data_IF_812511122768
#
_entry.id   IF_812511122768
#
_cell.length_a   1.000
_cell.length_b   1.000
_cell.length_c   1.000
_cell.angle_alpha   90.00
_cell.angle_beta   90.00
_cell.angle_gamma   90.00
#
_symmetry.space_group_name_H-M   'P 1'
#
loop_
_entity.id
_entity.type
_entity.pdbx_description
1 polymer ?
#
# COMPACT_ATOMS: atom_id res chain seq x y z
N UNK A 1 10.37 12.23 -12.68
CA UNK A 1 9.98 12.09 -11.28
C UNK A 1 11.07 11.17 -10.54
N UNK A 2 12.33 11.81 -9.96
CA UNK A 2 12.79 10.89 -8.98
C UNK A 2 12.77 11.24 -8.03
N UNK A 3 12.36 10.08 -7.51
CA UNK A 3 11.60 10.02 -6.44
C UNK A 3 13.23 9.09 -5.00
N UNK A 4 13.81 10.45 -4.09
CA UNK A 4 15.13 10.23 -3.93
C UNK A 4 14.89 9.29 -2.58
N UNK A 5 13.70 8.70 -2.32
CA UNK A 5 13.29 8.36 -0.88
C UNK A 5 12.73 7.17 -1.60
N UNK A 6 13.15 5.57 -1.53
CA UNK A 6 13.05 4.16 -1.17
C UNK A 6 12.82 4.05 0.20
N UNK A 7 11.62 3.33 0.79
CA UNK A 7 11.25 3.36 1.63
C UNK A 7 11.46 1.61 1.98
N UNK A 8 11.35 1.31 2.93
CA UNK A 8 11.69 0.29 3.71
C UNK A 8 10.57 -0.67 3.74
N UNK A 9 10.32 -1.89 3.99
CA UNK A 9 9.00 -2.79 4.71
C UNK A 9 8.56 -2.39 5.47
N UNK A 10 8.98 -1.28 6.40
CA UNK A 10 8.19 -0.61 7.65
C UNK A 10 8.14 -0.46 7.56
N UNK A 11 8.98 1.68 7.24
CA UNK A 11 7.73 2.55 6.73
C UNK A 11 6.93 2.62 5.68
N UNK A 12 7.40 1.72 4.55
CA UNK A 12 6.13 1.33 3.71
C UNK A 12 5.01 1.20 4.39
N UNK A 13 4.52 -0.10 5.35
CA UNK A 13 3.34 -0.45 5.59
C UNK A 13 2.91 0.72 6.95
N UNK A 14 3.98 1.50 7.45
CA UNK A 14 3.32 2.39 8.60
C UNK A 14 2.20 3.70 7.43
N UNK A 15 2.96 3.67 6.89
CA UNK A 15 2.69 5.18 6.09
C UNK A 15 0.88 4.33 5.31
N UNK A 16 1.28 2.92 4.93
CA UNK A 16 -0.50 2.11 4.44
C UNK A 16 -1.36 2.36 5.51
N UNK A 17 -0.82 1.74 6.97
CA UNK A 17 -2.01 1.50 7.71
C UNK A 17 -2.17 2.61 9.13
N UNK A 18 -1.56 3.51 9.29
CA UNK A 18 -0.32 4.44 10.40
C UNK A 18 -0.03 2.98 11.58
N UNK A 19 -0.10 2.10 11.30
CA UNK A 19 0.28 1.48 11.89
C UNK A 19 1.76 1.34 12.48
N UNK A 20 1.99 1.26 13.72
CA UNK A 20 3.89 1.61 14.12
C UNK A 20 4.39 0.56 15.10
N UNK A 21 3.52 -0.89 15.47
CA UNK A 21 3.53 -1.58 16.40
C UNK A 21 3.98 -3.10 15.65
N UNK A 22 3.65 -3.03 14.53
CA UNK A 22 4.17 -4.27 13.39
C UNK A 22 5.50 -4.55 13.50
N UNK A 23 6.13 -5.62 13.66
CA UNK A 23 6.96 -5.98 13.18
C UNK A 23 6.96 -6.48 11.89
N UNK A 24 9.12 -6.46 11.43
CA UNK A 24 9.08 -6.77 10.14
C UNK A 24 8.82 -8.12 9.55
N UNK A 25 8.70 -9.02 9.67
CA UNK A 25 7.75 -10.48 9.47
C UNK A 25 6.60 -10.10 8.43
N UNK A 26 6.11 -9.15 9.74
CA UNK A 26 4.50 -9.19 9.47
C UNK A 26 3.83 -7.84 8.38
N UNK A 27 5.04 -6.93 8.59
CA UNK A 27 5.22 -5.99 7.30
C UNK A 27 5.67 -6.33 5.88
N UNK A 28 6.18 -7.80 6.21
CA UNK A 28 6.69 -8.07 4.80
C UNK A 28 5.59 -8.55 4.19
N UNK A 29 4.73 -9.94 5.08
CA UNK A 29 3.71 -10.72 4.67
C UNK A 29 2.86 -10.21 3.98
N UNK A 30 2.67 -8.64 4.93
CA UNK A 30 1.30 -7.88 4.23
C UNK A 30 1.50 -6.99 3.05
N UNK A 31 2.44 -6.56 3.13
CA UNK A 31 3.02 -6.16 1.67
C UNK A 31 3.15 -6.86 0.47
N UNK A 32 3.59 -8.50 0.77
CA UNK A 32 3.97 -8.92 -0.22
C UNK A 32 2.50 -9.72 -1.10
N UNK A 33 1.03 -9.83 -0.21
CA UNK A 33 -0.02 -9.57 -0.23
C UNK A 33 -0.53 -8.49 -1.17
N UNK A 34 -0.15 -7.00 -0.65
CA UNK A 34 -0.56 -5.96 -1.18
C UNK A 34 0.32 -6.09 -2.70
N UNK A 35 1.15 -6.30 -2.82
CA UNK A 35 2.01 -6.54 -3.75
C UNK A 35 1.07 -7.38 -5.35
N UNK A 36 0.37 -8.59 -4.45
CA UNK A 36 -0.55 -9.29 -5.50
C UNK A 36 -1.74 -8.25 -6.22
N UNK A 37 -1.87 -6.94 -5.12
CA UNK A 37 -3.13 -6.81 -5.57
C UNK A 37 -2.65 -5.24 -6.69
N UNK A 38 -1.55 -5.12 -6.65
CA UNK A 38 -0.94 -4.27 -7.59
C UNK A 38 -0.05 -2.85 -7.30
N UNK A 39 0.12 -3.25 -5.83
CA UNK A 39 1.13 -2.40 -5.13
C UNK A 39 2.76 -2.30 -5.68
N UNK A 40 3.09 -1.63 -6.12
CA UNK A 40 4.24 -1.32 -6.92
C UNK A 40 5.71 -1.62 -5.74
N UNK A 41 6.80 -2.40 -6.15
CA UNK A 41 7.70 -2.28 -5.25
C UNK A 41 9.21 -2.69 -6.51
N UNK A 42 10.32 -2.02 -5.88
CA UNK A 42 11.52 -1.84 -6.18
C UNK A 42 12.45 -3.14 -5.65
N UNK A 43 13.17 -3.96 -6.04
CA UNK A 43 13.66 -5.03 -5.60
C UNK A 43 15.14 -4.63 -5.44
N UNK A 44 15.51 -4.11 -4.45
CA UNK A 44 17.47 -4.41 -4.68
C UNK A 44 17.95 -5.13 -3.71
N UNK A 45 19.01 -5.65 -4.12
CA UNK A 45 19.59 -7.37 -3.77
C UNK A 45 18.42 -8.26 -3.21
N UNK A 46 18.40 -8.21 -1.70
CA UNK A 46 17.52 -9.31 -0.63
C UNK A 46 15.94 -8.42 -0.45
N UNK A 47 15.91 -7.31 -0.76
CA UNK A 47 15.18 -6.27 -0.09
C UNK A 47 14.14 -5.79 -0.68
N UNK A 48 12.90 -5.04 -0.96
CA UNK A 48 11.76 -4.81 -1.67
C UNK A 48 11.67 -3.38 -0.98
N UNK A 49 11.54 -2.03 -1.70
CA UNK A 49 11.73 -1.08 -1.64
C UNK A 49 10.48 -0.51 -2.16
N UNK A 50 9.87 0.38 -1.18
CA UNK A 50 8.48 1.32 -1.83
C UNK A 50 8.75 2.46 -2.17
N UNK A 51 8.67 3.06 -3.52
CA UNK A 51 8.79 4.65 -4.03
C UNK A 51 7.07 5.65 -2.95
N UNK A 52 7.76 6.50 -2.18
CA UNK A 52 6.50 7.22 -1.71
C UNK A 52 5.78 7.75 -2.34
N UNK A 53 5.77 7.89 -3.79
CA UNK A 53 4.67 8.66 -4.63
C UNK A 53 3.69 7.45 -5.20
N UNK A 54 4.05 5.87 -5.35
CA UNK A 54 3.70 4.85 -5.58
C UNK A 54 2.73 4.45 -4.73
N UNK A 55 3.22 4.35 -3.13
CA UNK A 55 2.24 4.17 -2.02
C UNK A 55 1.52 4.95 -1.94
N UNK A 56 1.11 6.43 -2.08
CA UNK A 56 0.16 7.34 -2.23
C UNK A 56 -0.80 6.89 -3.32
N UNK A 57 -0.27 7.19 -4.49
CA UNK A 57 -0.87 6.52 -5.72
C UNK A 57 -1.53 5.59 -5.01
N UNK A 58 -1.33 4.08 -4.67
CA UNK A 58 -2.40 3.19 -4.12
C UNK A 58 -3.17 3.29 -3.10
N UNK A 59 -3.09 4.26 -2.39
CA UNK A 59 -3.91 4.83 -1.07
C UNK A 59 -5.06 5.47 -2.09
N UNK A 60 -4.70 6.38 -2.76
CA UNK A 60 -5.93 6.94 -3.86
C UNK A 60 -6.53 6.34 -4.25
N UNK A 61 -5.84 5.44 -5.24
CA UNK A 61 -6.44 4.25 -6.01
C UNK A 61 -7.57 3.30 -4.88
N UNK A 62 -6.86 2.74 -3.72
CA UNK A 62 -8.02 1.97 -2.57
C UNK A 62 -9.28 2.84 -1.85
N UNK A 63 -9.00 4.18 -1.89
CA UNK A 63 -10.00 5.14 -1.35
C UNK A 63 -11.35 5.18 -2.31
N UNK A 64 -10.69 5.51 -3.97
CA UNK A 64 -11.32 5.68 -4.76
C UNK A 64 -12.05 4.22 -5.12
N UNK A 65 -11.58 3.08 -5.21
CA UNK A 65 -12.23 1.86 -5.02
C UNK A 65 -13.17 1.49 -3.48
N UNK A 66 -12.71 1.85 -2.56
CA UNK A 66 -14.14 1.91 -1.46
C UNK A 66 -15.49 2.86 -1.66
N UNK A 67 -15.04 4.49 -2.27
CA UNK A 67 -16.09 4.97 -2.53
C UNK A 67 -16.72 4.60 -3.83
N UNK A 68 -16.50 3.79 -4.98
CA UNK A 68 -17.32 3.06 -6.26
C UNK A 68 -18.18 2.21 -5.27
N UNK A 69 -17.40 1.07 -4.56
CA UNK A 69 -18.55 -0.16 -3.88
C UNK A 69 -19.69 0.24 -2.99
N UNK A 70 -19.95 1.66 -2.79
CA UNK A 70 -20.74 2.13 -1.93
C UNK A 70 -22.15 2.57 -2.26
N UNK A 71 -22.29 2.39 -3.76
CA UNK A 71 -23.62 3.17 -4.50
C UNK A 71 -24.43 1.93 -5.23
N UNK A 72 -24.63 0.73 -4.22
CA UNK A 72 -25.63 -0.21 -4.31
C UNK A 72 -26.61 -0.21 -3.14
N UNK A 73 -26.63 0.49 -2.53
CA UNK A 73 -27.30 0.26 -1.03
C UNK A 73 -28.31 1.70 -1.47
N UNK A 74 -29.65 1.63 -1.82
CA UNK A 74 -30.82 2.70 -2.06
C UNK A 74 -31.54 2.40 -3.10
N UNK A 75 -32.08 1.42 -3.98
CA UNK A 75 -32.81 1.53 -5.27
C UNK A 75 -33.55 0.19 -4.63
N UNK A 76 -34.16 0.02 -3.18
CA UNK A 76 -35.33 -0.62 -3.02
C UNK A 76 -35.99 -0.45 -1.23
N UNK A 77 -36.97 0.39 -1.12
CA UNK A 77 -38.22 0.13 -0.77
C UNK A 77 -38.93 1.04 -0.31
#
# INVERSE_FOLDING_TARGET
MNDPLLLNCIDAYRLLTGDSGVGEKIAKSRLTYLRGKGLKSKRIGRNFFYSLSHLQEFIAEDEAEKKKGSTLEGAAK
#
